data_IF_792377383225
#
_entry.id   IF_792377383225
#
_cell.length_a   1.000
_cell.length_b   1.000
_cell.length_c   1.000
_cell.angle_alpha   90.00
_cell.angle_beta   90.00
_cell.angle_gamma   90.00
#
_symmetry.space_group_name_H-M   'P 1'
#
loop_
_entity.id
_entity.type
_entity.pdbx_description
1 polymer ?
#
# COMPACT_ATOMS: atom_id res chain seq x y z
N UNK A 1 17.96 -16.82 17.46
CA UNK A 1 17.76 -15.52 17.63
C UNK A 1 17.32 -15.38 19.47
N UNK A 2 18.23 -16.69 20.15
CA UNK A 2 17.88 -16.55 21.88
C UNK A 2 19.26 -16.57 22.15
N UNK A 3 20.43 -16.11 21.81
CA UNK A 3 21.77 -17.05 21.99
C UNK A 3 22.70 -15.70 22.32
N UNK A 4 22.07 -14.14 21.77
CA UNK A 4 22.90 -13.13 21.99
C UNK A 4 22.20 -12.41 23.45
N UNK A 5 22.45 -11.90 24.31
CA UNK A 5 22.12 -11.42 25.81
C UNK A 5 21.41 -10.08 25.96
N UNK A 6 20.26 -10.07 24.85
CA UNK A 6 19.01 -8.81 24.75
C UNK A 6 18.50 -8.85 25.75
N UNK A 7 17.97 -7.91 26.82
CA UNK A 7 17.04 -7.52 27.91
C UNK A 7 15.81 -7.89 26.67
N UNK A 8 14.91 -8.75 27.65
CA UNK A 8 13.56 -8.77 26.82
C UNK A 8 12.85 -7.40 26.09
N UNK A 9 12.68 -6.54 26.80
CA UNK A 9 12.38 -5.25 26.50
C UNK A 9 13.16 -4.63 25.09
N UNK A 10 14.45 -4.63 25.04
CA UNK A 10 15.04 -4.59 23.98
C UNK A 10 14.49 -4.96 22.35
N UNK A 11 14.16 -6.42 22.64
CA UNK A 11 13.43 -6.96 21.57
C UNK A 11 12.40 -7.15 21.41
N UNK A 12 11.55 -6.34 21.59
CA UNK A 12 10.22 -5.87 21.94
C UNK A 12 10.34 -4.39 21.15
N UNK A 13 10.53 -3.47 21.88
CA UNK A 13 11.00 -2.30 21.12
C UNK A 13 11.39 -2.40 19.66
N UNK A 14 12.47 -2.99 19.58
CA UNK A 14 13.24 -3.43 18.41
C UNK A 14 11.81 -3.84 16.99
N UNK A 15 11.41 -4.78 17.40
CA UNK A 15 10.40 -5.30 16.01
C UNK A 15 9.30 -4.35 15.98
N UNK A 16 9.03 -4.02 16.94
CA UNK A 16 8.15 -2.99 17.13
C UNK A 16 8.10 -1.92 16.16
N UNK A 17 9.56 -1.64 16.15
CA UNK A 17 10.01 -0.06 15.49
C UNK A 17 10.16 -0.53 13.91
N UNK A 18 10.87 -1.61 13.77
CA UNK A 18 10.97 -2.28 12.30
C UNK A 18 9.71 -2.78 11.50
N UNK A 19 8.57 -2.90 12.32
CA UNK A 19 7.16 -3.35 11.89
C UNK A 19 6.72 -2.13 11.14
N UNK A 20 7.01 -0.88 12.16
CA UNK A 20 6.13 0.47 11.98
C UNK A 20 7.26 1.12 10.89
N UNK A 21 8.33 0.91 10.61
CA UNK A 21 9.66 1.48 9.30
C UNK A 21 8.81 1.25 8.09
N UNK A 22 8.93 -0.52 8.42
CA UNK A 22 8.80 -0.98 7.00
C UNK A 22 7.30 -0.77 6.83
N UNK A 23 6.10 -0.63 7.22
CA UNK A 23 5.01 0.02 6.87
C UNK A 23 5.08 1.58 6.31
N UNK A 24 5.79 2.64 7.17
CA UNK A 24 5.68 4.06 6.80
C UNK A 24 6.50 4.03 4.98
N UNK A 25 7.77 3.08 5.04
CA UNK A 25 8.23 3.37 3.86
C UNK A 25 7.67 2.51 2.29
N UNK A 26 7.02 1.54 2.79
CA UNK A 26 5.88 0.68 1.87
C UNK A 26 4.72 1.86 1.32
N UNK A 27 4.33 2.46 2.08
CA UNK A 27 3.12 3.47 1.94
C UNK A 27 3.84 5.16 1.47
N UNK A 28 5.06 4.84 1.85
CA UNK A 28 5.86 6.38 1.00
C UNK A 28 6.22 6.37 -0.20
N UNK A 29 6.91 5.42 -0.22
CA UNK A 29 7.28 3.81 -1.71
C UNK A 29 6.58 4.12 -2.90
N UNK A 30 5.10 3.28 -2.23
CA UNK A 30 3.66 3.43 -3.11
C UNK A 30 3.48 4.68 -3.31
N UNK A 31 3.41 5.83 -2.72
CA UNK A 31 2.88 6.80 -3.02
C UNK A 31 4.03 7.78 -4.46
N UNK A 32 5.01 7.50 -4.04
CA UNK A 32 5.99 8.07 -4.91
C UNK A 32 6.28 7.79 -5.99
N UNK A 33 6.45 6.48 -6.07
CA UNK A 33 6.11 5.16 -7.45
C UNK A 33 4.63 5.66 -8.75
N UNK A 34 3.89 5.29 -7.79
CA UNK A 34 2.36 5.82 -8.33
C UNK A 34 1.88 7.52 -8.90
N UNK A 35 2.54 8.23 -8.10
CA UNK A 35 2.62 9.71 -8.92
C UNK A 35 3.27 9.88 -10.43
N UNK A 36 4.30 9.13 -10.34
CA UNK A 36 5.16 9.47 -12.11
C UNK A 36 4.60 8.34 -13.39
N UNK A 37 3.93 7.02 -12.51
CA UNK A 37 3.43 6.05 -12.88
C UNK A 37 1.67 6.59 -13.76
N UNK A 38 0.98 7.34 -12.84
CA UNK A 38 0.10 8.07 -13.18
C UNK A 38 0.24 9.45 -13.90
N UNK A 39 1.38 10.19 -14.19
CA UNK A 39 1.72 11.14 -14.98
C UNK A 39 2.18 10.82 -16.11
N UNK A 40 2.59 9.71 -16.29
CA UNK A 40 3.29 8.88 -17.54
C UNK A 40 1.91 8.55 -18.60
N UNK A 41 0.94 7.91 -17.61
CA UNK A 41 -0.50 7.29 -17.74
C UNK A 41 -1.45 8.36 -18.51
N UNK A 42 -1.61 9.54 -18.30
CA UNK A 42 -1.82 11.06 -18.97
C UNK A 42 -1.34 11.24 -19.97
N UNK A 43 -0.13 11.25 -20.09
CA UNK A 43 0.67 11.52 -21.63
C UNK A 43 0.32 10.61 -21.91
N UNK A 44 0.77 9.34 -22.05
CA UNK A 44 0.21 8.25 -23.27
C UNK A 44 -1.07 7.67 -22.74
N UNK A 45 -2.34 7.90 -22.91
CA UNK A 45 -3.47 7.34 -23.48
C UNK A 45 -3.67 5.79 -23.37
N UNK A 46 -4.01 4.58 -22.92
CA UNK A 46 -3.99 3.41 -23.04
C UNK A 46 -5.28 3.59 -24.11
N UNK A 47 -4.60 3.37 -25.54
CA UNK A 47 -5.90 2.35 -26.31
C UNK A 47 -6.84 1.73 -25.98
N UNK A 48 -8.20 2.20 -26.11
CA UNK A 48 -9.28 1.23 -26.13
C UNK A 48 -9.25 0.39 -27.26
N UNK A 49 -9.58 -0.99 -26.64
CA UNK A 49 -9.73 -2.13 -27.41
C UNK A 49 -10.75 -1.96 -28.47
N UNK A 50 -10.35 -2.17 -29.83
CA UNK A 50 -11.25 -2.14 -31.23
C UNK A 50 -13.20 -2.03 -30.94
N UNK A 51 -13.33 -3.05 -30.32
CA UNK A 51 -14.54 -3.56 -29.35
C UNK A 51 -15.79 -2.68 -28.50
N UNK A 52 -14.57 -1.43 -27.88
CA UNK A 52 -15.00 -0.62 -26.94
C UNK A 52 -14.28 0.74 -27.82
N UNK A 53 -13.96 0.81 -28.70
CA UNK A 53 -13.69 1.87 -29.62
C UNK A 53 -14.93 2.19 -30.24
N UNK A 54 -15.64 0.91 -31.07
CA UNK A 54 -16.69 1.46 -32.06
C UNK A 54 -18.28 2.05 -30.84
N UNK A 55 -18.20 1.48 -29.76
CA UNK A 55 -19.39 1.90 -29.07
C UNK A 55 -18.90 3.10 -28.52
N UNK A 56 -17.66 3.60 -27.78
CA UNK A 56 -17.50 5.09 -27.41
C UNK A 56 -17.80 5.83 -28.59
N UNK A 57 -17.29 5.24 -30.04
CA UNK A 57 -17.09 6.29 -31.01
C UNK A 57 -18.76 6.84 -31.29
N UNK A 58 -19.35 5.36 -31.03
CA UNK A 58 -21.32 6.01 -31.54
C UNK A 58 -21.56 6.54 -30.31
N UNK A 59 -21.32 6.79 -28.77
CA UNK A 59 -21.43 7.63 -28.20
C UNK A 59 -21.03 9.27 -28.26
N UNK A 60 -20.24 9.25 -29.30
CA UNK A 60 -19.67 10.50 -29.32
C UNK A 60 -18.16 10.94 -28.76
N UNK A 61 -17.70 9.88 -27.86
CA UNK A 61 -16.39 9.95 -27.08
C UNK A 61 -14.99 9.58 -28.27
N UNK A 62 -13.49 10.28 -28.04
CA UNK A 62 -12.80 9.87 -28.19
C UNK A 62 -12.52 8.45 -27.75
N UNK A 63 -12.10 7.46 -28.34
CA UNK A 63 -11.71 5.91 -28.06
C UNK A 63 -10.40 5.97 -27.31
N UNK A 64 -9.99 6.92 -26.14
CA UNK A 64 -8.94 6.89 -25.61
C UNK A 64 -8.85 6.53 -23.89
N UNK A 65 -8.47 5.74 -23.55
CA UNK A 65 -8.66 5.61 -21.36
C UNK A 65 -8.02 7.33 -21.32
N UNK A 66 -8.61 8.22 -20.75
CA UNK A 66 -8.06 9.37 -20.15
C UNK A 66 -8.24 9.19 -18.52
N UNK A 67 -6.96 9.04 -18.69
CA UNK A 67 -6.71 9.11 -17.06
C UNK A 67 -6.96 10.64 -16.53
N UNK A 68 -7.85 10.27 -15.54
CA UNK A 68 -8.34 12.03 -14.92
C UNK A 68 -7.26 12.36 -13.97
N UNK A 69 -6.59 13.27 -13.75
CA UNK A 69 -5.78 13.55 -12.67
C UNK A 69 -6.49 14.42 -11.29
N UNK A 70 -7.97 14.67 -11.52
CA UNK A 70 -8.61 14.86 -10.25
C UNK A 70 -8.40 14.33 -9.20
N UNK A 71 -7.67 15.83 -8.39
CA UNK A 71 -6.83 15.69 -7.26
C UNK A 71 -7.66 14.92 -6.24
N UNK A 72 -8.82 15.50 -6.31
CA UNK A 72 -9.96 14.88 -4.94
C UNK A 72 -10.01 13.24 -5.41
N UNK A 73 -10.33 12.93 -6.51
CA UNK A 73 -10.32 11.02 -6.72
C UNK A 73 -8.79 10.51 -6.22
N UNK A 74 -7.86 10.95 -6.64
CA UNK A 74 -6.04 10.93 -6.17
C UNK A 74 -6.00 10.86 -4.56
N UNK A 75 -6.74 11.30 -4.11
CA UNK A 75 -6.87 11.62 -2.89
C UNK A 75 -7.53 10.68 -1.91
N UNK A 76 -8.79 10.46 -2.45
CA UNK A 76 -9.90 9.64 -1.75
C UNK A 76 -9.16 8.39 -2.06
N UNK A 77 -8.17 7.88 -3.19
CA UNK A 77 -7.58 6.62 -3.18
C UNK A 77 -6.49 6.45 -2.63
N UNK A 78 -5.71 7.31 -2.09
CA UNK A 78 -4.99 7.44 -1.08
C UNK A 78 -5.26 6.92 -0.01
N UNK A 79 -6.09 7.50 0.28
CA UNK A 79 -6.78 7.60 2.05
C UNK A 79 -7.57 5.96 2.16
N UNK A 80 -8.38 5.47 1.03
CA UNK A 80 -8.45 4.24 1.09
C UNK A 80 -7.17 3.37 1.28
N UNK A 81 -6.15 3.37 0.51
CA UNK A 81 -5.47 2.40 0.53
C UNK A 81 -4.32 2.48 1.80
N UNK A 82 -4.27 4.02 2.06
CA UNK A 82 -3.69 4.16 3.85
C UNK A 82 -4.57 3.45 5.29
N UNK A 83 -5.91 3.58 4.43
CA UNK A 83 -6.65 3.09 5.35
C UNK A 83 -6.68 1.31 5.51
N UNK A 84 -6.82 0.49 4.30
CA UNK A 84 -6.65 -0.66 4.43
C UNK A 84 -5.38 -0.91 4.74
N UNK A 85 -4.05 -0.46 4.44
CA UNK A 85 -2.64 -0.96 4.85
C UNK A 85 -2.53 -0.91 6.53
N UNK A 86 -3.06 -0.01 7.34
CA UNK A 86 -3.33 0.28 8.70
C UNK A 86 -4.21 -1.07 9.34
N UNK A 87 -5.10 -1.58 8.65
CA UNK A 87 -5.95 -2.81 8.94
C UNK A 87 -5.05 -4.06 8.84
N UNK A 88 -4.19 -4.16 7.26
CA UNK A 88 -3.41 -5.53 7.08
C UNK A 88 -2.35 -5.16 8.41
N UNK A 89 -1.16 -4.04 8.64
CA UNK A 89 -0.32 -4.30 9.81
C UNK A 89 -1.01 -4.32 11.11
N UNK A 90 -2.40 -4.10 11.66
CA UNK A 90 -2.77 -4.70 13.16
C UNK A 90 -2.65 -6.28 13.05
N UNK A 91 -2.75 -6.85 12.19
CA UNK A 91 -2.45 -8.41 12.00
C UNK A 91 -0.96 -8.65 12.63
N UNK A 92 0.26 -8.75 11.80
CA UNK A 92 1.62 -8.82 12.25
C UNK A 92 1.50 -8.25 13.94
N UNK A 93 0.99 -7.16 13.82
CA UNK A 93 1.39 -6.74 15.21
C UNK A 93 0.76 -7.33 16.39
N UNK A 94 -0.51 -7.89 16.59
CA UNK A 94 -0.98 -8.76 16.93
C UNK A 94 -0.32 -10.14 17.13
N UNK A 95 0.44 -10.68 16.23
CA UNK A 95 0.78 -11.77 16.22
C UNK A 95 2.23 -11.69 16.53
N UNK A 96 3.10 -10.78 16.34
CA UNK A 96 4.55 -10.75 16.96
C UNK A 96 3.99 -10.70 18.85
N UNK A 97 2.89 -9.76 18.95
CA UNK A 97 2.68 -9.88 20.88
C UNK A 97 2.40 -11.01 21.08
N UNK A 98 1.25 -12.05 20.54
CA UNK A 98 1.19 -13.17 21.18
C UNK A 98 1.94 -14.33 20.74
N UNK A 99 2.86 -14.49 19.90
CA UNK A 99 4.07 -15.56 19.84
C UNK A 99 4.88 -15.06 20.94
N UNK A 100 5.33 -13.64 21.47
CA UNK A 100 5.98 -13.43 22.55
C UNK A 100 5.42 -14.05 23.82
N UNK A 101 4.13 -13.97 23.96
CA UNK A 101 3.42 -14.43 25.37
C UNK A 101 3.33 -16.04 25.55
N UNK A 102 3.32 -16.47 24.23
CA UNK A 102 2.91 -17.97 24.21
C UNK A 102 4.64 -18.33 24.59
N UNK A 103 5.46 -17.82 24.16
CA UNK A 103 7.03 -18.67 24.84
C UNK A 103 7.03 -17.86 26.15
N UNK A 104 6.31 -17.07 26.79
CA UNK A 104 6.86 -16.53 27.88
C UNK A 104 5.90 -17.96 29.22
N UNK A 105 4.79 -18.31 28.26
CA UNK A 105 4.52 -19.65 29.02
C UNK A 105 4.46 -20.92 29.45
N UNK A 106 5.98 -21.28 28.56
CA UNK A 106 6.39 -22.70 28.19
C UNK A 106 8.02 -22.13 28.99
N UNK A 107 8.31 -21.53 29.79
CA UNK A 107 9.83 -21.65 30.02
C UNK A 107 9.65 -21.14 32.11
#
# INVERSE_FOLDING_TARGET
MVAVGMKRGKIINTLFFETLYIGLLGVLFGFILSTPVMMWLVQHPIPLPDSMAEVYEKFGFEAKLFFSLYYSVYLNQILTVFAITIGVFIYPLITVARFKLIQTLRS
#
